data_IF_853541489551
#
_entry.id   IF_853541489551
#
_cell.length_a   1.000
_cell.length_b   1.000
_cell.length_c   1.000
_cell.angle_alpha   90.00
_cell.angle_beta   90.00
_cell.angle_gamma   90.00
#
_symmetry.space_group_name_H-M   'P 1'
#
loop_
_entity.id
_entity.type
_entity.pdbx_description
1 polymer ?
#
# COMPACT_ATOMS: atom_id res chain seq x y z
N UNK A 1 7.60 -6.93 24.04
CA UNK A 1 6.01 -7.04 23.11
C UNK A 1 6.17 -5.98 22.16
N UNK A 2 6.79 -6.14 20.65
CA UNK A 2 6.71 -5.27 19.69
C UNK A 2 5.68 -5.44 18.65
N UNK A 3 4.33 -4.25 18.02
CA UNK A 3 3.88 -4.28 17.62
C UNK A 3 3.88 -3.07 16.61
N UNK A 4 4.72 -3.30 15.24
CA UNK A 4 4.93 -2.23 14.41
C UNK A 4 3.96 -2.02 13.37
N UNK A 5 3.39 -0.64 12.72
CA UNK A 5 2.40 -0.85 11.64
C UNK A 5 3.28 -0.05 11.24
N UNK A 6 2.99 -0.35 9.85
CA UNK A 6 3.77 0.61 8.17
C UNK A 6 2.55 1.07 7.33
N UNK A 7 2.00 2.44 7.67
CA UNK A 7 1.45 2.42 6.58
C UNK A 7 2.01 3.98 5.64
N UNK A 8 0.98 4.30 4.45
CA UNK A 8 1.26 5.29 3.65
C UNK A 8 0.13 6.35 4.13
N UNK A 9 1.11 7.96 4.08
CA UNK A 9 0.47 9.08 4.12
C UNK A 9 -0.04 9.47 3.45
N UNK A 10 0.40 9.40 2.20
CA UNK A 10 -0.66 10.54 0.87
C UNK A 10 -1.40 9.43 0.06
N UNK A 11 -1.27 8.95 -1.53
CA UNK A 11 -1.66 8.61 -2.28
C UNK A 11 -1.10 6.95 -2.58
N UNK A 12 -0.09 6.60 -1.94
CA UNK A 12 0.54 5.29 -2.40
C UNK A 12 1.81 5.71 -2.68
N UNK A 13 3.00 4.52 -3.32
CA UNK A 13 4.34 4.89 -3.77
C UNK A 13 4.97 5.49 -3.08
N UNK A 14 4.92 5.59 -1.69
CA UNK A 14 5.94 6.43 -1.13
C UNK A 14 6.90 5.63 -0.82
N UNK A 15 6.87 4.68 -1.05
CA UNK A 15 8.44 3.59 -0.73
C UNK A 15 8.67 2.82 0.63
N UNK A 16 7.02 2.19 0.42
CA UNK A 16 6.86 1.91 1.90
C UNK A 16 7.48 0.37 2.23
N UNK A 17 7.59 -0.25 0.73
CA UNK A 17 8.13 -1.76 0.57
C UNK A 17 9.68 -1.65 1.42
N UNK A 18 10.20 -0.94 1.13
CA UNK A 18 11.83 -0.38 1.25
C UNK A 18 11.91 -0.36 2.87
N UNK A 19 11.03 0.32 3.65
CA UNK A 19 10.73 0.63 5.04
C UNK A 19 10.48 -0.79 5.76
N UNK A 20 9.47 -1.42 5.20
CA UNK A 20 9.03 -3.01 5.65
C UNK A 20 10.03 -3.54 5.48
N UNK A 21 10.94 -3.58 4.29
CA UNK A 21 12.05 -4.38 4.42
C UNK A 21 12.86 -4.48 5.81
N UNK A 22 13.27 -2.87 5.67
CA UNK A 22 14.58 -2.52 6.60
C UNK A 22 13.91 -2.97 8.41
N UNK A 23 12.75 -2.62 8.81
CA UNK A 23 12.05 -2.91 9.61
C UNK A 23 11.86 -4.81 10.13
N UNK A 24 12.08 -5.36 8.68
CA UNK A 24 11.88 -6.89 8.54
C UNK A 24 13.07 -7.66 9.29
N UNK A 25 13.96 -6.88 9.44
CA UNK A 25 15.28 -7.44 9.80
C UNK A 25 15.58 -7.50 11.25
N UNK A 26 14.42 -6.92 12.24
CA UNK A 26 14.01 -7.28 13.71
C UNK A 26 13.12 -7.88 13.76
N UNK A 27 12.17 -8.42 12.57
CA UNK A 27 10.66 -8.76 12.67
C UNK A 27 10.52 -10.29 12.94
N UNK A 28 10.27 -10.74 14.00
CA UNK A 28 9.92 -12.74 14.07
C UNK A 28 8.35 -12.92 12.61
N UNK A 29 8.00 -11.88 12.47
CA UNK A 29 6.73 -12.81 11.62
C UNK A 29 6.24 -10.98 10.49
N UNK A 30 5.69 -10.99 9.74
CA UNK A 30 5.71 -9.95 9.04
C UNK A 30 4.07 -9.93 8.20
N UNK A 31 3.16 -9.28 8.76
CA UNK A 31 1.05 -9.73 8.53
C UNK A 31 0.73 -8.14 7.48
N UNK A 32 0.89 -8.80 6.16
CA UNK A 32 -0.21 -8.42 5.38
C UNK A 32 -1.57 -7.75 5.82
N UNK A 33 -1.57 -6.69 6.27
CA UNK A 33 -3.40 -6.71 6.70
C UNK A 33 -4.72 -6.49 5.88
N UNK A 34 -4.24 -5.70 4.90
CA UNK A 34 -5.17 -5.52 3.66
C UNK A 34 -4.62 -5.37 2.03
N UNK A 35 -5.93 -5.25 1.37
CA UNK A 35 -5.27 -5.04 -0.13
C UNK A 35 -4.99 -6.13 -1.26
N UNK A 36 -4.61 -6.23 -2.16
CA UNK A 36 -4.07 -7.05 -3.04
C UNK A 36 -2.96 -7.47 -3.92
N UNK A 37 -3.60 -7.77 -4.76
CA UNK A 37 -2.15 -7.32 -5.93
C UNK A 37 -2.37 -6.31 -7.07
N UNK A 38 -3.24 -5.43 -5.87
CA UNK A 38 -2.86 -4.20 -6.82
C UNK A 38 -1.85 -3.28 -6.37
N UNK A 39 -0.85 -3.72 -5.33
CA UNK A 39 0.03 -3.08 -5.09
C UNK A 39 1.13 -3.61 -5.58
N UNK A 40 1.99 -2.50 -5.76
CA UNK A 40 3.52 -2.58 -6.35
C UNK A 40 4.77 -2.38 -5.21
N UNK A 41 5.46 -3.21 -4.64
CA UNK A 41 5.99 -2.70 -3.58
C UNK A 41 7.84 -3.08 -4.02
N UNK A 42 8.82 -2.11 -4.28
CA UNK A 42 9.72 -2.49 -4.81
C UNK A 42 10.74 -2.84 -3.87
N UNK A 43 11.28 -3.60 -3.60
CA UNK A 43 12.74 -3.77 -2.49
C UNK A 43 13.85 -4.27 -3.40
N UNK A 44 15.10 -3.13 -2.90
CA UNK A 44 16.32 -3.53 -3.94
C UNK A 44 17.56 -3.85 -2.74
N UNK A 45 17.86 -5.26 -2.65
CA UNK A 45 18.47 -5.48 -2.48
C UNK A 45 19.66 -6.05 -2.89
N UNK A 46 21.35 -5.60 -2.28
CA UNK A 46 22.42 -6.56 -2.76
C UNK A 46 22.20 -5.20 -4.69
N UNK A 47 21.89 -4.65 -5.14
CA UNK A 47 21.45 -4.08 -6.61
C UNK A 47 19.90 -4.25 -7.44
N UNK A 48 20.04 -5.84 -6.30
CA UNK A 48 19.02 -6.54 -7.24
C UNK A 48 17.53 -6.01 -6.69
N UNK A 49 16.65 -5.99 -7.90
CA UNK A 49 15.51 -5.75 -7.45
C UNK A 49 14.81 -6.66 -7.37
N UNK A 50 13.48 -6.81 -6.78
CA UNK A 50 12.28 -7.60 -6.66
C UNK A 50 11.35 -6.20 -6.17
N UNK A 51 10.16 -6.65 -7.26
CA UNK A 51 8.64 -5.96 -7.38
C UNK A 51 7.73 -7.38 -6.77
N UNK A 52 7.27 -6.49 -5.78
CA UNK A 52 6.34 -7.68 -5.20
C UNK A 52 4.71 -7.13 -5.47
N UNK A 53 3.99 -8.13 -5.31
CA UNK A 53 2.21 -7.17 -5.07
C UNK A 53 1.41 -7.64 -4.26
N UNK A 54 1.70 -9.13 -3.51
CA UNK A 54 0.80 -9.87 -3.08
C UNK A 54 1.63 -10.51 -1.43
N UNK A 55 3.14 -10.46 -1.72
CA UNK A 55 3.63 -11.15 -1.12
C UNK A 55 3.88 -9.93 -0.38
N UNK A 56 4.21 -10.02 1.24
CA UNK A 56 4.86 -8.90 2.07
C UNK A 56 6.10 -8.36 1.56
N UNK A 57 6.48 -7.65 1.85
CA UNK A 57 8.20 -6.81 1.47
C UNK A 57 9.16 -7.72 2.53
N UNK A 58 8.47 -8.22 3.16
CA UNK A 58 9.94 -8.55 4.13
C UNK A 58 10.00 -10.20 3.84
N UNK A 59 9.43 -10.41 2.73
CA UNK A 59 9.48 -12.23 2.57
C UNK A 59 11.42 -12.12 2.03
N UNK A 60 12.16 -11.86 1.99
CA UNK A 60 13.57 -11.36 1.48
C UNK A 60 14.10 -11.72 2.88
N UNK A 61 13.99 -11.59 4.12
CA UNK A 61 14.27 -12.42 5.45
C UNK A 61 13.27 -13.63 5.54
N UNK A 62 14.53 -15.10 5.46
CA UNK A 62 13.42 -15.98 5.49
C UNK A 62 13.33 -16.88 7.06
N UNK A 63 13.84 -15.73 7.78
CA UNK A 63 14.30 -16.59 9.23
C UNK A 63 12.64 -16.05 9.89
N UNK A 64 11.69 -14.61 9.16
CA UNK A 64 11.05 -14.27 9.36
C UNK A 64 9.41 -15.15 9.02
N UNK A 65 8.21 -15.26 9.96
CA UNK A 65 7.00 -15.57 9.27
C UNK A 65 6.03 -15.05 8.46
N UNK A 66 6.08 -15.03 7.13
CA UNK A 66 5.45 -13.81 6.16
C UNK A 66 3.39 -14.58 6.20
N UNK A 67 2.72 -13.61 6.36
CA UNK A 67 1.16 -13.92 6.83
C UNK A 67 0.45 -13.00 5.73
N UNK A 68 -0.36 -13.35 4.75
CA UNK A 68 -1.23 -13.02 3.96
C UNK A 68 -1.95 -13.00 4.44
N UNK A 69 -2.92 -12.05 5.48
CA UNK A 69 -3.94 -11.64 6.80
C UNK A 69 -5.25 -11.88 5.88
N UNK A 70 -6.39 -11.97 7.09
CA UNK A 70 -7.70 -12.21 6.87
C UNK A 70 -8.34 -10.79 5.99
N UNK A 71 -7.95 -9.71 6.12
CA UNK A 71 -7.88 -8.64 5.64
C UNK A 71 -7.56 -8.32 3.83
N UNK A 72 -6.51 -9.80 3.28
CA UNK A 72 -6.00 -9.42 1.94
C UNK A 72 -7.81 -10.14 1.42
N UNK A 73 -7.60 -9.64 0.00
CA UNK A 73 -7.60 -10.57 -0.91
C UNK A 73 -6.61 -10.93 -1.96
N UNK A 74 -6.79 -12.20 -1.90
CA UNK A 74 -5.52 -12.78 -2.68
C UNK A 74 -5.73 -13.76 -3.35
N UNK A 75 -5.07 -13.03 -4.58
CA UNK A 75 -5.37 -13.64 -6.08
C UNK A 75 -4.31 -15.22 -5.98
N UNK A 76 -4.18 -16.65 -6.19
CA UNK A 76 -3.64 -17.65 -5.72
C UNK A 76 -2.83 -18.32 -6.84
N UNK A 77 -3.31 -17.33 -7.98
CA UNK A 77 -2.43 -17.67 -9.27
C UNK A 77 -1.26 -16.17 -9.28
N UNK A 78 -1.84 -15.17 -9.01
CA UNK A 78 -0.42 -14.31 -8.61
C UNK A 78 0.48 -14.33 -7.50
N UNK A 79 -0.15 -15.25 -6.66
CA UNK A 79 0.92 -15.24 -5.54
C UNK A 79 2.11 -16.83 -5.90
N UNK A 80 1.46 -17.66 -6.41
CA UNK A 80 2.18 -18.51 -7.00
C UNK A 80 2.99 -18.34 -7.71
N UNK A 81 2.92 -17.16 -8.75
CA UNK A 81 3.73 -16.84 -9.56
C UNK A 81 4.95 -15.50 -9.08
N UNK A 82 4.35 -14.86 -7.68
CA UNK A 82 5.37 -14.13 -7.33
C UNK A 82 6.52 -14.95 -6.52
N UNK A 83 5.72 -16.41 -6.08
CA UNK A 83 6.68 -17.41 -5.19
C UNK A 83 7.69 -18.32 -6.00
N UNK A 84 7.02 -18.58 -7.29
CA UNK A 84 8.28 -19.06 -8.09
C UNK A 84 8.81 -17.89 -8.78
N UNK A 85 8.83 -16.89 -9.09
CA UNK A 85 9.71 -15.74 -9.53
C UNK A 85 11.15 -15.52 -7.94
N UNK A 86 10.73 -15.96 -6.88
CA UNK A 86 11.41 -15.60 -5.74
C UNK A 86 12.16 -17.22 -5.73
N UNK A 87 11.83 -18.24 -5.63
CA UNK A 87 12.26 -19.60 -5.82
C UNK A 87 13.50 -19.89 -6.96
N UNK A 88 13.17 -18.94 -8.12
CA UNK A 88 13.93 -19.43 -9.62
C UNK A 88 15.45 -17.86 -8.96
N UNK A 89 14.97 -17.09 -8.23
CA UNK A 89 15.90 -16.58 -7.52
C UNK A 89 16.81 -16.83 -6.45
N UNK A 90 16.80 -18.04 -5.86
CA UNK A 90 17.36 -18.79 -4.85
C UNK A 90 16.71 -18.50 -3.72
N UNK A 91 15.54 -17.94 -3.61
CA UNK A 91 15.05 -17.77 -2.03
C UNK A 91 14.07 -18.77 -1.81
N UNK A 92 13.73 -19.07 -0.69
CA UNK A 92 12.79 -19.60 0.08
C UNK A 92 11.69 -19.29 0.14
N UNK A 93 10.39 -20.19 -0.50
CA UNK A 93 8.59 -19.75 -0.10
C UNK A 93 7.80 -20.33 1.18
N UNK A 94 8.96 -21.18 2.22
CA UNK A 94 8.13 -21.86 2.90
C UNK A 94 7.48 -21.46 4.58
N UNK A 95 8.26 -20.47 4.39
CA UNK A 95 7.84 -19.33 5.47
C UNK A 95 6.71 -18.51 5.34
N UNK A 96 5.96 -18.74 3.78
CA UNK A 96 4.68 -17.72 3.60
C UNK A 96 3.45 -18.66 4.23
N UNK A 97 2.53 -17.91 4.77
CA UNK A 97 1.16 -18.45 4.91
C UNK A 97 -0.08 -17.68 4.56
N UNK A 98 -1.08 -17.85 4.52
CA UNK A 98 -2.31 -17.68 3.94
C UNK A 98 -3.22 -17.84 4.89
N UNK A 99 -3.87 -16.59 5.32
CA UNK A 99 -5.01 -16.65 6.52
C UNK A 99 -6.26 -17.61 5.56
N UNK A 100 -6.56 -18.94 6.41
CA UNK A 100 -7.78 -19.10 6.56
C UNK A 100 -8.95 -18.76 6.09
N UNK A 101 -9.08 -17.58 6.40
CA UNK A 101 -10.62 -16.31 6.42
C UNK A 101 -10.17 -15.42 5.68
N UNK A 102 -8.78 -15.20 4.48
CA UNK A 102 -8.14 -14.45 3.57
C UNK A 102 -9.56 -14.50 2.81
N UNK A 103 -9.88 -13.63 1.89
CA UNK A 103 -10.96 -13.58 0.61
C UNK A 103 -10.25 -14.55 -0.68
N UNK A 104 -10.56 -14.85 -1.25
CA UNK A 104 -10.07 -15.92 -2.81
C UNK A 104 -10.66 -15.08 -3.54
N UNK A 105 -9.57 -14.11 -4.53
CA UNK A 105 -9.71 -13.32 -5.75
C UNK A 105 -9.76 -14.12 -6.70
N UNK A 106 -10.70 -14.47 -7.12
CA UNK A 106 -11.29 -15.04 -8.04
C UNK A 106 -11.04 -14.17 -9.35
N UNK A 107 -11.07 -15.31 -10.62
CA UNK A 107 -10.84 -14.75 -12.25
C UNK A 107 -12.20 -13.63 -12.82
N UNK A 108 -13.19 -14.34 -12.10
CA UNK A 108 -14.35 -13.54 -12.36
C UNK A 108 -14.56 -12.10 -11.80
N UNK A 109 -13.67 -11.71 -10.74
CA UNK A 109 -13.79 -10.48 -9.91
C UNK A 109 -12.63 -9.46 -10.65
N UNK A 110 -11.86 -10.11 -11.63
CA UNK A 110 -10.75 -9.03 -12.73
C UNK A 110 -11.51 -8.71 -13.55
N UNK A 111 -13.02 -10.11 -14.37
CA UNK A 111 -13.73 -9.96 -15.01
C UNK A 111 -14.64 -8.33 -15.38
N UNK A 112 -15.15 -8.77 -13.55
CA UNK A 112 -16.00 -7.78 -13.33
C UNK A 112 -15.73 -6.23 -13.15
N UNK A 113 -14.39 -5.90 -12.67
CA UNK A 113 -13.44 -4.94 -12.76
C UNK A 113 -13.82 -3.91 -14.12
N UNK A 114 -13.47 -5.38 -14.97
CA UNK A 114 -12.59 -5.17 -16.62
C UNK A 114 -14.33 -4.34 -17.35
N UNK A 115 -15.29 -4.57 -16.87
CA UNK A 115 -16.61 -4.73 -17.42
C UNK A 115 -17.04 -3.55 -16.74
N UNK A 116 -16.95 -3.16 -15.20
CA UNK A 116 -17.52 -2.18 -14.62
C UNK A 116 -17.12 -0.99 -15.37
N UNK A 117 -15.38 -1.10 -15.51
CA UNK A 117 -14.51 0.51 -15.88
C UNK A 117 -14.80 0.56 -17.46
N UNK A 118 -15.36 -0.59 -17.98
CA UNK A 118 -15.70 -0.19 -19.22
C UNK A 118 -17.33 0.17 -19.37
N UNK A 119 -18.07 0.06 -18.68
CA UNK A 119 -19.54 0.10 -19.02
C UNK A 119 -19.58 2.00 -18.37
N UNK A 120 -18.44 2.44 -17.08
CA UNK A 120 -18.74 3.29 -16.50
C UNK A 120 -18.48 4.65 -17.25
N UNK A 121 -19.33 6.10 -16.94
CA UNK A 121 -19.49 7.25 -17.30
C UNK A 121 -18.37 8.28 -17.30
N UNK A 122 -18.12 7.81 -15.70
CA UNK A 122 -17.09 8.54 -14.39
C UNK A 122 -15.73 6.96 -14.43
N UNK A 123 -14.88 6.42 -14.69
CA UNK A 123 -13.62 5.94 -14.82
C UNK A 123 -12.69 6.27 -13.49
N UNK A 124 -13.08 5.54 -12.87
CA UNK A 124 -12.08 5.59 -11.32
C UNK A 124 -10.32 5.53 -12.14
N UNK A 125 -10.33 4.67 -13.02
CA UNK A 125 -8.95 4.35 -13.82
C UNK A 125 -8.39 3.15 -12.44
N UNK A 126 -9.27 2.22 -12.40
CA UNK A 126 -9.49 1.06 -11.73
C UNK A 126 -7.95 0.14 -12.49
N UNK A 127 -6.80 -0.67 -11.28
CA UNK A 127 -6.36 -1.44 -11.75
C UNK A 127 -6.09 -2.64 -12.94
N UNK A 128 -7.99 -3.23 -13.16
CA UNK A 128 -8.50 -3.84 -13.29
C UNK A 128 -7.59 -5.67 -12.77
N UNK A 129 -7.28 -5.53 -11.47
CA UNK A 129 -7.09 -6.61 -10.69
C UNK A 129 -8.10 -7.47 -9.82
N UNK A 130 -9.62 -6.65 -9.91
CA UNK A 130 -11.01 -7.48 -8.98
C UNK A 130 -10.85 -7.10 -7.85
N UNK A 131 -9.92 -6.25 -7.29
CA UNK A 131 -10.29 -6.01 -5.96
C UNK A 131 -11.18 -5.28 -5.35
N UNK A 132 -12.06 -4.32 -6.37
CA UNK A 132 -13.28 -3.79 -5.98
C UNK A 132 -14.68 -5.23 -5.83
N UNK A 133 -14.39 -5.64 -6.86
CA UNK A 133 -15.25 -6.74 -6.74
C UNK A 133 -15.05 -7.51 -5.87
N UNK A 134 -13.62 -7.87 -5.48
CA UNK A 134 -13.87 -8.95 -4.82
C UNK A 134 -14.02 -8.52 -3.17
N UNK A 135 -13.73 -7.30 -3.04
CA UNK A 135 -14.32 -6.86 -1.44
C UNK A 135 -15.88 -6.47 -1.72
N UNK A 136 -16.79 -6.08 -2.61
CA UNK A 136 -18.26 -5.80 -2.29
C UNK A 136 -18.45 -7.57 -2.12
N UNK A 137 -18.03 -8.77 -2.87
CA UNK A 137 -18.58 -10.10 -2.64
C UNK A 137 -18.69 -10.42 -1.17
N UNK A 138 -16.96 -9.75 -0.21
CA UNK A 138 -16.95 -9.97 0.89
C UNK A 138 -17.94 -9.54 1.53
N UNK A 139 -17.92 -8.19 1.72
CA UNK A 139 -19.01 -7.64 2.51
C UNK A 139 -20.75 -8.06 2.37
N UNK A 140 -21.15 -8.43 1.03
CA UNK A 140 -22.43 -9.07 0.39
C UNK A 140 -22.51 -9.96 1.15
N UNK A 141 -21.17 -11.32 1.55
CA UNK A 141 -21.22 -12.43 2.26
C UNK A 141 -21.68 -13.56 0.93
N UNK A 142 -20.77 -13.22 -0.45
CA UNK A 142 -20.54 -14.32 -1.14
C UNK A 142 -19.39 -14.64 -1.66
N UNK A 143 -18.50 -14.19 -1.29
CA UNK A 143 -17.50 -14.40 -1.25
C UNK A 143 -17.04 -15.71 -0.85
N UNK A 144 -15.41 -16.44 -1.38
CA UNK A 144 -15.09 -17.55 -0.99
C UNK A 144 -13.96 -17.50 0.24
N UNK A 145 -13.79 -18.11 1.01
CA UNK A 145 -12.68 -17.82 1.75
C UNK A 145 -11.64 -19.25 1.70
N UNK A 146 -10.44 -18.78 2.29
CA UNK A 146 -9.24 -19.62 2.09
C UNK A 146 -9.78 -21.12 2.63
N UNK A 147 -10.56 -20.71 3.43
CA UNK A 147 -10.61 -22.42 4.44
C UNK A 147 -11.68 -23.23 3.46
N UNK A 148 -12.36 -22.21 2.83
CA UNK A 148 -13.18 -23.34 2.15
C UNK A 148 -12.92 -23.96 0.95
N UNK A 149 -11.43 -23.87 0.02
CA UNK A 149 -10.47 -24.19 -0.68
C UNK A 149 -9.93 -25.48 -0.05
N UNK A 150 -9.97 -25.47 1.04
CA UNK A 150 -9.69 -27.00 1.90
C UNK A 150 -9.65 -28.23 1.39
N UNK A 151 -11.24 -28.28 1.45
CA UNK A 151 -12.16 -29.28 0.51
C UNK A 151 -12.87 -28.55 -0.35
N UNK A 152 -12.01 -29.90 -1.85
CA UNK A 152 -11.86 -29.55 -3.15
C UNK A 152 -13.70 -29.48 -3.67
N UNK A 153 -13.96 -30.45 -2.89
CA UNK A 153 -15.46 -31.05 -3.46
C UNK A 153 -16.68 -29.81 -3.04
N UNK A 154 -16.09 -29.22 -1.70
CA UNK A 154 -17.10 -28.27 -1.11
C UNK A 154 -16.54 -26.43 -2.04
N UNK A 155 -15.73 -26.73 -2.02
CA UNK A 155 -15.15 -25.43 -3.04
C UNK A 155 -15.72 -25.47 -4.85
N UNK A 156 -15.72 -26.96 -5.28
CA UNK A 156 -16.77 -26.55 -6.15
C UNK A 156 -17.69 -26.37 -6.36
N UNK A 157 -18.63 -26.65 -5.43
CA UNK A 157 -20.03 -25.96 -5.16
C UNK A 157 -20.33 -24.85 -5.04
N UNK A 158 -19.40 -24.23 -4.17
CA UNK A 158 -19.58 -22.82 -3.54
C UNK A 158 -18.97 -21.93 -5.20
N UNK A 159 -18.06 -22.47 -5.46
CA UNK A 159 -17.66 -21.81 -7.26
C UNK A 159 -18.53 -21.85 -8.04
N UNK A 160 -19.45 -23.03 -8.36
CA UNK A 160 -20.60 -23.23 -9.12
C UNK A 160 -21.48 -21.80 -8.78
N UNK A 161 -22.30 -21.39 -7.58
CA UNK A 161 -22.63 -20.51 -6.76
C UNK A 161 -22.34 -19.44 -7.03
N UNK A 162 -21.51 -19.25 -6.67
CA UNK A 162 -20.90 -18.03 -7.53
C UNK A 162 -20.70 -17.14 -8.80
N UNK A 163 -20.21 -18.29 -9.71
CA UNK A 163 -20.48 -18.29 -11.25
C UNK A 163 -21.18 -17.98 -11.76
N UNK A 164 -22.49 -19.15 -11.15
CA UNK A 164 -23.69 -18.65 -11.69
C UNK A 164 -24.42 -17.49 -11.59
N UNK A 165 -24.30 -16.30 -10.57
CA UNK A 165 -24.79 -15.61 -9.98
C UNK A 165 -24.13 -14.50 -11.39
N UNK A 166 -22.94 -14.69 -11.17
CA UNK A 166 -21.61 -13.54 -12.09
C UNK A 166 -21.50 -13.81 -13.45
N UNK A 167 -22.42 -15.20 -14.15
CA UNK A 167 -22.74 -14.93 -15.44
C UNK A 167 -23.84 -14.65 -15.41
N UNK A 168 -25.00 -14.44 -14.88
CA UNK A 168 -26.08 -13.77 -14.98
C UNK A 168 -26.17 -12.23 -15.46
N UNK A 169 -25.07 -11.89 -14.03
CA UNK A 169 -24.53 -9.95 -14.09
C UNK A 169 -23.75 -9.86 -15.40
N UNK A 170 -22.66 -10.93 -15.73
CA UNK A 170 -21.79 -10.58 -16.72
C UNK A 170 -22.87 -10.53 -18.40
N UNK A 171 -23.67 -11.28 -18.58
CA UNK A 171 -24.32 -11.00 -19.77
C UNK A 171 -25.49 -10.21 -19.88
N UNK A 172 -26.10 -10.52 -18.85
CA UNK A 172 -27.45 -9.48 -18.31
C UNK A 172 -27.26 -8.25 -18.60
N UNK A 173 -26.71 -7.77 -17.74
CA UNK A 173 -26.28 -6.12 -17.46
C UNK A 173 -25.26 -5.44 -18.21
N UNK A 174 -24.06 -6.01 -18.19
CA UNK A 174 -22.53 -5.68 -18.81
C UNK A 174 -22.81 -6.34 -20.52
N UNK A 175 -23.58 -6.81 -20.88
CA UNK A 175 -23.55 -7.41 -22.33
C UNK A 175 -22.08 -8.21 -22.39
N UNK A 176 -21.40 -9.02 -21.39
CA UNK A 176 -20.01 -9.39 -21.67
C UNK A 176 -20.51 -10.92 -21.69
N UNK A 177 -19.79 -11.70 -21.52
CA UNK A 177 -19.53 -13.70 -22.15
C UNK A 177 -19.47 -13.76 -20.85
N UNK A 178 -20.30 -15.10 -20.79
CA UNK A 178 -20.20 -16.41 -19.38
C UNK A 178 -19.04 -17.04 -19.51
N UNK A 179 -18.64 -17.30 -18.02
CA UNK A 179 -17.25 -17.82 -17.74
C UNK A 179 -17.88 -19.08 -17.65
N UNK A 180 -16.58 -19.61 -18.38
CA UNK A 180 -16.32 -21.46 -18.16
C UNK A 180 -16.48 -22.01 -16.92
N UNK A 181 -17.23 -22.82 -16.58
CA UNK A 181 -16.94 -23.30 -15.00
C UNK A 181 -16.14 -24.34 -15.03
N UNK A 182 -16.25 -25.15 -16.09
CA UNK A 182 -15.28 -26.35 -15.98
C UNK A 182 -13.79 -26.59 -16.29
N UNK A 183 -13.50 -25.23 -16.84
CA UNK A 183 -12.18 -24.71 -17.29
C UNK A 183 -11.56 -24.05 -15.78
N UNK A 184 -12.54 -23.62 -14.98
CA UNK A 184 -11.94 -22.88 -13.99
C UNK A 184 -12.10 -23.56 -12.89
N UNK A 185 -12.77 -24.91 -13.27
CA UNK A 185 -12.04 -25.95 -11.34
C UNK A 185 -10.99 -25.91 -12.09
N UNK A 186 -10.37 -27.04 -13.35
CA UNK A 186 -9.37 -27.22 -14.25
C UNK A 186 -8.31 -26.75 -13.25
N UNK A 187 -8.35 -25.07 -13.71
CA UNK A 187 -7.23 -23.91 -13.28
C UNK A 187 -7.18 -24.12 -11.82
N UNK A 188 -8.29 -24.42 -11.16
CA UNK A 188 -7.63 -24.18 -9.22
C UNK A 188 -7.24 -25.69 -8.70
N UNK A 189 -7.69 -26.74 -9.55
CA UNK A 189 -7.49 -28.17 -9.54
C UNK A 189 -5.91 -28.04 -9.88
N UNK A 190 -5.19 -27.21 -10.76
CA UNK A 190 -3.88 -27.58 -10.71
C UNK A 190 -2.77 -26.83 -10.06
N UNK A 191 -3.34 -26.17 -9.22
CA UNK A 191 -2.60 -25.49 -7.88
C UNK A 191 -3.15 -25.92 -6.47
N UNK A 192 -4.11 -26.94 -6.40
CA UNK A 192 -4.73 -26.81 -4.93
C UNK A 192 -3.61 -27.72 -4.08
N UNK A 193 -2.20 -28.68 -4.28
CA UNK A 193 -1.55 -29.39 -3.97
C UNK A 193 -0.33 -28.19 -3.48
N UNK A 194 -0.01 -26.85 -4.46
CA UNK A 194 0.54 -25.98 -3.87
C UNK A 194 -0.04 -24.76 -2.66
N UNK A 195 -1.12 -24.58 -2.74
CA UNK A 195 -1.75 -23.55 -2.12
C UNK A 195 -2.46 -24.61 -1.02
N UNK A 196 -2.83 -25.71 -0.49
CA UNK A 196 -3.32 -25.66 0.91
C UNK A 196 -2.64 -26.18 1.50
N UNK A 197 -1.06 -26.62 1.89
CA UNK A 197 -0.52 -26.76 2.60
C UNK A 197 0.11 -25.22 3.46
N UNK A 198 -0.25 -23.40 2.98
CA UNK A 198 -0.06 -22.20 3.20
C UNK A 198 -1.14 -22.05 4.10
N UNK A 199 -2.42 -22.88 3.85
CA UNK A 199 -3.66 -21.94 4.57
C UNK A 199 -3.83 -23.13 5.96
N UNK A 200 -3.12 -21.76 6.85
CA UNK A 200 -3.53 -21.86 8.38
C UNK A 200 -4.35 -21.14 8.77
N UNK A 201 -4.70 -21.08 10.23
CA UNK A 201 -5.54 -20.36 10.85
C UNK A 201 -4.34 -19.38 11.71
N UNK A 202 -4.55 -18.01 11.07
CA UNK A 202 -3.46 -16.80 11.70
C UNK A 202 -3.81 -16.27 13.03
N UNK A 203 -5.34 -16.08 13.16
CA UNK A 203 -5.64 -15.62 14.47
C UNK A 203 -5.22 -15.51 15.71
N UNK A 204 -4.90 -16.92 16.10
CA UNK A 204 -4.03 -17.13 17.01
C UNK A 204 -2.72 -17.21 16.97
N UNK A 205 -2.42 -17.71 15.61
CA UNK A 205 -1.02 -17.51 14.92
C UNK A 205 -0.37 -16.05 15.71
N UNK A 206 -0.88 -14.90 15.19
CA UNK A 206 -0.55 -13.99 15.45
C UNK A 206 -0.55 -13.15 17.03
N UNK A 207 -1.62 -13.46 17.45
CA UNK A 207 -1.92 -13.24 19.09
C UNK A 207 -1.03 -13.91 19.95
N UNK A 208 -0.90 -15.27 19.89
CA UNK A 208 0.11 -16.14 20.39
C UNK A 208 1.90 -15.08 20.38
N UNK A 209 2.02 -14.93 19.32
CA UNK A 209 3.25 -14.33 18.91
C UNK A 209 3.44 -13.17 19.63
N UNK A 210 2.21 -12.38 19.68
CA UNK A 210 2.55 -11.13 20.57
C UNK A 210 2.15 -10.99 22.10
N UNK A 211 2.12 -12.40 22.27
CA UNK A 211 2.26 -12.73 23.79
C UNK A 211 3.30 -13.40 24.26
N UNK A 212 3.86 -14.18 23.35
CA UNK A 212 5.44 -14.43 23.88
C UNK A 212 5.95 -13.32 23.66
N UNK A 213 5.78 -11.99 23.07
CA UNK A 213 6.75 -10.36 23.40
C UNK A 213 8.09 -10.78 21.98
N UNK A 214 7.34 -11.83 20.58
CA UNK A 214 7.38 -11.69 19.64
C UNK A 214 7.58 -10.10 18.94
N UNK A 215 8.56 -9.89 17.93
CA UNK A 215 8.13 -8.38 17.31
C UNK A 215 7.33 -9.01 15.78
N UNK A 216 5.99 -8.51 16.00
CA UNK A 216 5.48 -8.28 14.45
C UNK A 216 4.99 -7.05 13.78
N UNK A 217 5.62 -7.37 12.72
CA UNK A 217 4.97 -5.85 12.06
C UNK A 217 3.76 -6.04 11.21
N UNK A 218 3.49 -5.07 10.78
CA UNK A 218 2.02 -5.24 10.16
C UNK A 218 2.30 -4.19 8.49
N UNK A 219 2.08 -4.69 7.65
CA UNK A 219 2.34 -4.19 6.20
C UNK A 219 1.05 -3.79 5.54
N UNK A 220 1.42 -2.45 5.69
CA UNK A 220 -0.18 -1.91 5.05
C UNK A 220 0.17 -1.76 3.29
N UNK A 221 -0.75 -1.87 2.46
CA UNK A 221 -0.61 -1.49 1.13
C UNK A 221 -1.38 -0.01 0.60
N UNK A 222 -1.15 0.41 -0.35
CA UNK A 222 -1.91 1.81 -0.85
C UNK A 222 -1.24 2.73 0.62
N UNK A 223 -2.09 3.94 0.51
CA UNK A 223 -2.30 4.97 1.74
C UNK A 223 -3.31 5.97 2.08
N UNK A 224 -3.02 6.44 3.00
CA UNK A 224 -4.32 6.80 3.82
C UNK A 224 -5.25 8.00 3.11
N UNK A 225 -4.63 8.45 2.21
CA UNK A 225 -5.79 8.81 1.08
C UNK A 225 -6.42 8.54 0.15
N UNK A 226 -6.26 6.80 -0.07
CA UNK A 226 -7.12 5.51 -0.47
C UNK A 226 -7.38 4.85 0.18
N UNK A 227 -8.06 5.44 1.74
CA UNK A 227 -8.77 4.87 2.37
C UNK A 227 -10.21 5.00 1.91
N UNK A 228 -10.87 3.84 2.00
CA UNK A 228 -12.60 3.42 1.34
C UNK A 228 -13.35 4.85 2.45
N UNK A 229 -13.18 5.21 3.77
CA UNK A 229 -14.13 5.80 4.82
C UNK A 229 -13.73 7.37 4.69
N UNK A 230 -12.13 7.45 4.61
CA UNK A 230 -11.59 8.54 4.84
C UNK A 230 -10.70 9.49 4.04
N UNK A 231 -10.65 8.66 2.89
CA UNK A 231 -9.65 9.03 1.69
C UNK A 231 -10.62 10.02 0.38
N UNK A 232 -9.98 10.08 -0.62
CA UNK A 232 -10.65 10.99 -1.63
C UNK A 232 -11.79 9.88 -2.38
N UNK A 233 -12.84 10.17 -1.61
CA UNK A 233 -14.08 9.05 -2.55
C UNK A 233 -14.72 9.67 -3.46
N UNK A 234 -14.45 9.40 -4.74
CA UNK A 234 -14.92 7.80 -5.15
C UNK A 234 -13.18 7.36 -5.41
N UNK A 235 -12.52 8.20 -5.52
CA UNK A 235 -11.24 7.82 -6.14
C UNK A 235 -10.23 7.61 -4.96
N UNK A 236 -10.64 6.17 -4.98
CA UNK A 236 -10.23 5.24 -3.41
C UNK A 236 -9.91 3.58 -3.60
N UNK A 237 -9.26 2.91 -2.95
CA UNK A 237 -9.09 1.30 -2.91
C UNK A 237 -10.60 1.17 -2.11
N UNK A 238 -10.63 0.06 -2.39
CA UNK A 238 -11.42 -0.98 -1.19
C UNK A 238 -11.47 -1.15 0.21
N UNK A 239 -10.60 -1.01 0.63
CA UNK A 239 -9.93 -1.39 2.14
C UNK A 239 -9.72 -0.02 2.59
N UNK A 240 -8.90 -0.55 3.58
CA UNK A 240 -8.52 0.79 4.97
C UNK A 240 -7.20 0.53 5.47
N UNK A 241 -6.00 1.26 4.44
CA UNK A 241 -4.70 0.84 4.20
C UNK A 241 -4.38 1.93 5.73
N UNK A 242 -4.76 2.24 6.76
CA UNK A 242 -4.63 2.80 7.98
C UNK A 242 -4.70 1.75 8.93
N UNK A 243 -3.92 2.13 10.01
CA UNK A 243 -3.70 1.18 11.62
C UNK A 243 -5.01 1.03 11.95
N UNK A 244 -6.24 1.49 11.49
CA UNK A 244 -7.03 1.03 12.21
C UNK A 244 -7.85 -0.41 11.16
N UNK A 245 -7.41 -0.29 9.73
CA UNK A 245 -6.90 -1.77 8.89
C UNK A 245 -6.62 -2.81 9.42
N UNK A 246 -6.01 -2.09 10.36
CA UNK A 246 -4.98 -3.53 11.13
C UNK A 246 -5.79 -4.57 12.11
N UNK A 247 -6.50 -3.63 12.95
CA UNK A 247 -7.60 -4.83 13.83
C UNK A 247 -8.80 -5.46 13.07
N UNK A 248 -9.23 -4.69 12.01
CA UNK A 248 -9.86 -5.86 11.04
C UNK A 248 -9.62 -7.06 10.52
N UNK A 249 -7.96 -6.77 9.89
CA UNK A 249 -7.29 -7.25 8.58
C UNK A 249 -6.23 -8.42 9.27
N UNK A 250 -5.84 -7.92 10.91
CA UNK A 250 -5.38 -9.09 11.04
C UNK A 250 -5.70 -9.84 12.72
N UNK A 251 -6.56 -9.16 12.92
CA UNK A 251 -7.57 -9.55 14.04
C UNK A 251 -6.56 -9.68 15.59
N UNK A 252 -6.15 -8.45 15.53
CA UNK A 252 -5.75 -8.02 16.41
C UNK A 252 -6.57 -6.90 17.48
N UNK A 253 -6.38 -6.46 18.77
CA UNK A 253 -7.06 -5.38 19.46
C UNK A 253 -6.38 -4.38 19.35
N UNK A 254 -6.99 -3.02 19.26
CA UNK A 254 -6.26 -2.04 19.04
C UNK A 254 -5.43 -1.67 19.54
N UNK A 255 -5.73 -1.76 21.16
CA UNK A 255 -4.93 -1.77 21.98
C UNK A 255 -3.48 -2.06 22.47
N UNK A 256 -3.26 -3.39 20.80
CA UNK A 256 -1.95 -3.91 21.38
C UNK A 256 -1.36 -3.18 20.23
N UNK A 257 -1.78 -2.59 19.20
CA UNK A 257 -0.92 -1.68 18.46
C UNK A 257 -0.20 -0.68 19.32
N UNK A 258 1.58 -0.70 19.08
CA UNK A 258 2.43 -0.07 20.01
C UNK A 258 2.73 1.21 19.05
N UNK A 259 3.33 0.75 17.64
CA UNK A 259 4.41 1.91 16.83
C UNK A 259 3.48 1.83 15.88
N UNK A 260 3.43 3.14 15.19
CA UNK A 260 2.67 3.46 14.25
C UNK A 260 3.39 4.35 13.14
N UNK A 261 4.41 3.67 12.22
CA UNK A 261 5.61 3.86 11.62
C UNK A 261 4.55 4.82 9.84
N UNK A 262 4.20 6.03 10.30
CA UNK A 262 3.94 6.91 8.79
C UNK A 262 4.80 7.15 7.85
N UNK A 263 5.04 6.28 6.46
CA UNK A 263 5.97 7.02 5.90
C UNK A 263 5.27 7.83 4.78
N UNK A 264 5.70 9.27 4.44
CA UNK A 264 5.91 10.34 4.03
C UNK A 264 7.45 10.25 2.83
N UNK A 265 6.59 10.60 1.57
CA UNK A 265 7.49 10.59 0.17
C UNK A 265 7.66 12.63 0.61
N UNK A 266 8.83 12.94 0.53
CA UNK A 266 9.46 15.01 0.70
C UNK A 266 8.50 14.87 -0.65
N UNK A 267 7.59 14.69 -1.39
CA UNK A 267 7.23 15.38 -2.30
C UNK A 267 5.85 14.67 -2.68
N UNK A 268 4.75 14.54 -3.59
CA UNK A 268 3.32 14.29 -3.47
C UNK A 268 3.45 13.34 -4.66
N UNK A 269 2.80 12.32 -5.19
CA UNK A 269 2.67 11.90 -6.06
C UNK A 269 1.82 11.17 -6.40
N UNK A 270 0.35 10.66 -7.45
CA UNK A 270 -1.07 10.64 -7.61
C UNK A 270 -0.74 9.72 -8.86
N UNK A 271 -1.54 8.71 -8.31
CA UNK A 271 -1.92 7.61 -9.45
C UNK A 271 -3.35 7.15 -10.11
N UNK A 272 -4.20 7.48 -10.85
CA UNK A 272 -5.25 7.25 -11.61
C UNK A 272 -6.16 9.09 -11.52
N UNK A 273 -7.24 8.70 -11.77
CA UNK A 273 -8.10 10.31 -11.48
C UNK A 273 -8.02 10.98 -10.19
N UNK A 274 -8.54 12.04 -9.84
CA UNK A 274 -9.43 12.57 -9.19
C UNK A 274 -8.12 14.05 -9.19
N UNK A 275 -8.67 14.51 -7.86
CA UNK A 275 -8.22 16.14 -7.66
C UNK A 275 -6.95 15.96 -6.75
N UNK A 276 -5.87 16.68 -7.33
CA UNK A 276 -4.17 16.87 -6.88
C UNK A 276 -4.20 18.24 -6.52
N UNK A 277 -4.34 18.94 -5.54
CA UNK A 277 -4.27 20.53 -5.35
C UNK A 277 -2.80 20.68 -5.29
N UNK A 278 -1.47 19.70 -5.33
CA UNK A 278 -0.24 20.66 -4.95
C UNK A 278 0.22 20.14 -6.18
N UNK A 279 -0.27 19.15 -7.32
CA UNK A 279 0.06 19.03 -8.48
C UNK A 279 1.03 20.09 -9.67
N UNK A 280 1.85 19.23 -10.53
CA UNK A 280 3.04 20.41 -10.57
C UNK A 280 2.77 19.88 -12.39
N UNK A 281 2.15 21.21 -13.35
CA UNK A 281 2.72 21.05 -14.51
C UNK A 281 3.45 21.50 -15.56
N UNK A 282 4.13 21.90 -14.83
CA UNK A 282 5.48 22.56 -15.61
C UNK A 282 6.85 21.57 -15.06
N UNK A 283 7.99 21.97 -15.26
CA UNK A 283 9.69 22.19 -15.68
C UNK A 283 9.77 21.29 -14.76
N UNK A 284 9.25 22.13 -13.05
CA UNK A 284 9.79 21.61 -11.72
C UNK A 284 8.86 19.78 -11.59
N UNK A 285 7.38 19.76 -12.24
CA UNK A 285 6.57 18.63 -11.82
C UNK A 285 7.65 17.24 -12.91
N UNK A 286 8.01 17.92 -14.11
CA UNK A 286 9.05 17.00 -15.12
C UNK A 286 10.19 16.52 -14.07
N UNK A 287 10.76 17.45 -13.47
CA UNK A 287 12.10 17.24 -12.98
C UNK A 287 12.17 16.39 -11.36
N UNK A 288 10.36 16.42 -10.53
CA UNK A 288 10.59 15.30 -9.56
C UNK A 288 10.02 14.20 -10.53
N UNK A 289 9.49 14.34 -11.31
CA UNK A 289 9.29 12.56 -12.27
C UNK A 289 9.91 11.76 -12.49
N UNK A 290 11.52 12.49 -13.53
CA UNK A 290 12.38 11.83 -13.84
C UNK A 290 13.26 11.73 -12.95
N UNK A 291 13.34 12.49 -12.06
CA UNK A 291 14.76 12.60 -10.91
C UNK A 291 14.31 11.62 -9.85
N UNK A 292 13.28 11.16 -9.85
CA UNK A 292 12.49 10.44 -8.39
C UNK A 292 11.87 8.97 -9.26
N UNK A 293 12.06 8.68 -10.49
CA UNK A 293 11.75 7.77 -11.77
C UNK A 293 10.56 7.47 -11.52
N UNK A 294 9.50 8.48 -11.04
CA UNK A 294 7.64 8.21 -10.64
C UNK A 294 7.46 7.74 -12.24
N UNK A 295 7.16 6.58 -12.56
CA UNK A 295 6.84 5.82 -13.58
C UNK A 295 6.18 4.26 -12.59
N UNK A 296 5.19 3.89 -13.12
CA UNK A 296 4.35 2.80 -12.08
C UNK A 296 5.09 1.66 -12.86
N UNK A 297 5.37 0.70 -11.80
CA UNK A 297 6.49 -0.43 -11.68
C UNK A 297 5.89 -1.32 -12.74
N UNK A 298 4.50 -1.53 -13.14
CA UNK A 298 4.39 -2.49 -13.69
C UNK A 298 3.23 -1.86 -15.05
N UNK A 299 3.14 -0.84 -15.00
CA UNK A 299 2.35 -0.38 -16.25
C UNK A 299 3.33 0.71 -16.90
N UNK A 300 4.77 0.88 -16.62
CA UNK A 300 5.59 2.77 -17.13
C UNK A 300 4.31 3.98 -17.03
N UNK A 301 3.48 4.00 -16.77
CA UNK A 301 2.79 5.19 -16.85
C UNK A 301 3.25 6.20 -15.80
N UNK A 302 3.41 7.21 -16.68
CA UNK A 302 4.25 8.23 -15.46
C UNK A 302 3.06 8.82 -14.56
N UNK A 303 3.31 8.43 -13.63
CA UNK A 303 3.20 9.41 -12.35
C UNK A 303 2.61 10.86 -12.48
N UNK A 304 1.37 11.15 -11.70
CA UNK A 304 1.24 12.78 -11.53
C UNK A 304 1.94 13.22 -10.08
N UNK A 305 2.70 14.24 -10.39
CA UNK A 305 3.62 14.53 -9.38
C UNK A 305 3.70 16.21 -8.97
N UNK A 306 4.08 16.55 -8.25
CA UNK A 306 3.56 17.63 -7.50
C UNK A 306 4.16 17.96 -5.51
N UNK A 307 4.18 19.44 -5.05
CA UNK A 307 4.75 19.69 -3.86
C UNK A 307 4.15 18.42 -2.63
N UNK A 308 5.22 18.48 -1.84
CA UNK A 308 4.25 17.53 -0.32
C UNK A 308 3.46 18.72 -0.05
N UNK A 309 2.38 17.89 0.43
CA UNK A 309 1.11 18.23 1.09
C UNK A 309 0.98 17.95 2.71
N UNK A 310 1.44 18.67 3.32
CA UNK A 310 1.35 18.28 4.67
C UNK A 310 -0.25 18.11 5.31
N UNK A 311 -1.40 18.63 5.15
CA UNK A 311 -2.83 18.55 4.95
C UNK A 311 -2.74 16.46 5.16
N UNK A 312 -2.03 16.13 4.18
CA UNK A 312 -2.67 14.42 4.08
C UNK A 312 -2.13 13.86 4.87
N UNK A 313 -0.49 14.97 4.96
CA UNK A 313 0.05 13.78 6.73
C UNK A 313 -0.70 13.65 7.80
N UNK A 314 -1.40 15.42 8.13
CA UNK A 314 -1.73 15.35 9.19
C UNK A 314 -3.29 14.54 9.36
N UNK A 315 -3.90 14.33 7.78
CA UNK A 315 -5.33 13.60 8.07
C UNK A 315 -4.95 12.12 8.20
N UNK A 316 -3.52 11.76 8.12
CA UNK A 316 -3.05 10.15 7.94
C UNK A 316 -3.33 10.14 9.41
N UNK A 317 -2.28 11.25 10.47
CA UNK A 317 -2.04 11.19 11.77
C UNK A 317 -3.15 10.65 12.50
N UNK A 318 -4.50 11.17 12.13
CA UNK A 318 -6.29 11.37 12.52
C UNK A 318 -6.63 10.13 12.17
N UNK A 319 -6.37 9.52 11.35
CA UNK A 319 -6.67 8.17 10.87
C UNK A 319 -5.80 6.92 11.97
N UNK A 320 -4.85 7.07 11.91
CA UNK A 320 -4.14 6.18 12.30
C UNK A 320 -2.80 6.19 13.09
N UNK A 321 -2.61 7.48 14.29
CA UNK A 321 -1.91 7.82 15.44
C UNK A 321 -1.20 7.42 15.07
N UNK A 322 -0.23 8.10 14.33
CA UNK A 322 0.94 8.09 13.69
C UNK A 322 2.08 8.86 15.38
N UNK A 323 2.98 7.39 15.56
CA UNK A 323 4.16 8.08 16.32
C UNK A 323 5.32 7.82 15.98
N UNK A 324 5.79 7.82 14.69
CA UNK A 324 6.85 8.27 13.96
C UNK A 324 6.65 8.35 12.35
N UNK A 325 7.51 9.26 12.17
CA UNK A 325 7.29 9.63 10.41
C UNK A 325 8.75 8.91 9.72
N UNK A 326 9.07 8.24 8.62
CA UNK A 326 9.85 8.35 7.39
C UNK A 326 9.63 8.67 6.78
N UNK A 327 11.15 9.84 6.27
CA UNK A 327 10.90 10.48 5.28
C UNK A 327 11.50 9.78 4.40
N UNK A 328 11.29 9.57 2.90
CA UNK A 328 11.52 9.14 1.76
C UNK A 328 11.78 9.46 0.60
N UNK A 329 12.54 9.31 -0.35
CA UNK A 329 12.91 10.04 -1.41
C UNK A 329 12.95 10.98 -1.64
N UNK A 330 13.93 11.61 -0.60
CA UNK A 330 14.37 13.04 0.07
C UNK A 330 15.49 14.24 -0.75
N UNK A 331 16.26 12.77 -1.29
CA UNK A 331 17.59 12.69 -2.29
C UNK A 331 16.76 13.04 -3.63
N UNK A 332 15.57 12.93 -4.48
CA UNK A 332 14.84 13.39 -5.44
C UNK A 332 14.98 15.03 -5.39
N UNK A 333 14.85 16.05 -4.21
CA UNK A 333 14.70 17.39 -4.07
C UNK A 333 16.25 17.85 -4.10
N UNK A 334 17.42 17.12 -4.50
CA UNK A 334 18.09 17.67 -4.42
C UNK A 334 18.81 18.59 -5.53
N UNK A 335 19.54 19.28 -5.45
CA UNK A 335 19.59 20.41 -6.93
C UNK A 335 18.70 21.54 -6.85
N UNK A 336 17.39 21.31 -6.17
CA UNK A 336 16.65 22.52 -6.45
C UNK A 336 16.86 23.79 -5.82
N UNK A 337 16.49 25.21 -6.51
CA UNK A 337 16.54 26.19 -6.01
C UNK A 337 15.70 26.42 -4.54
N UNK A 338 14.41 25.94 -4.53
CA UNK A 338 13.75 26.45 -3.79
C UNK A 338 13.03 25.11 -3.94
N UNK A 339 12.18 24.91 -2.36
CA UNK A 339 11.20 23.73 -2.36
C UNK A 339 9.71 24.26 -1.54
N UNK A 340 8.73 24.00 -2.02
CA UNK A 340 7.67 24.04 -1.35
C UNK A 340 7.09 23.33 -0.86
N UNK A 341 6.38 23.35 0.41
CA UNK A 341 5.30 22.74 1.38
C UNK A 341 4.29 23.29 1.24
N UNK A 342 2.50 22.50 1.20
CA UNK A 342 1.38 22.68 1.09
C UNK A 342 0.84 23.10 2.64
N UNK A 343 0.68 23.88 2.98
CA UNK A 343 0.54 24.38 4.85
C UNK A 343 -1.44 24.26 5.02
N UNK A 344 -1.72 24.50 3.82
CA UNK A 344 -3.57 25.23 3.76
C UNK A 344 -4.07 25.16 2.16
N UNK A 345 -5.10 25.16 1.97
CA UNK A 345 -5.85 25.49 0.63
C UNK A 345 -6.32 26.80 1.16
N UNK A 346 -6.90 27.39 -0.02
CA UNK A 346 -7.63 28.87 -0.07
C UNK A 346 -8.87 27.92 -1.19
N UNK A 347 -10.23 28.12 -0.42
CA UNK A 347 -11.05 27.35 -0.98
C UNK A 347 -12.32 28.35 -0.92
N UNK A 348 -13.08 28.96 -2.46
CA UNK A 348 -13.81 30.18 -2.03
C UNK A 348 -13.51 31.33 -1.42
N UNK A 349 -12.39 31.88 -1.90
CA UNK A 349 -11.66 32.83 -0.97
C UNK A 349 -11.50 32.43 0.69
N UNK A 350 -11.73 31.55 1.41
CA UNK A 350 -11.23 31.24 2.94
C UNK A 350 -10.34 30.31 3.05
N UNK A 351 -9.68 30.58 3.96
CA UNK A 351 -8.62 29.64 4.36
C UNK A 351 -9.02 27.59 4.76
N UNK A 352 -8.76 26.63 4.71
CA UNK A 352 -9.29 25.79 4.90
C UNK A 352 -7.91 24.89 5.90
N UNK A 353 -7.94 23.98 6.77
CA UNK A 353 -6.43 23.62 6.72
C UNK A 353 -6.49 22.17 7.35
N UNK A 354 -7.97 21.38 6.75
CA UNK A 354 -7.98 20.28 6.25
C UNK A 354 -8.31 19.59 5.12
N UNK A 355 -8.67 18.45 5.00
CA UNK A 355 -8.98 17.68 3.13
C UNK A 355 -10.59 17.83 3.51
N UNK A 356 -11.17 18.76 2.74
CA UNK A 356 -12.24 17.82 2.40
C UNK A 356 -12.83 17.01 1.84
N UNK A 357 -14.13 16.66 2.18
CA UNK A 357 -14.84 15.49 1.80
C UNK A 357 -15.18 15.34 0.72
N UNK A 358 -15.92 16.63 0.15
CA UNK A 358 -16.43 16.94 -0.95
C UNK A 358 -15.05 17.00 -2.41
N UNK A 359 -15.21 16.41 -3.27
CA UNK A 359 -13.94 16.18 -4.24
C UNK A 359 -14.10 17.49 -5.64
N UNK A 360 -15.37 17.88 -5.23
CA UNK A 360 -15.69 19.78 -5.80
C UNK A 360 -15.06 20.64 -5.43
N UNK A 361 -15.25 20.69 -3.87
CA UNK A 361 -14.22 21.66 -3.02
C UNK A 361 -12.56 21.36 -3.23
N UNK A 362 -12.39 20.07 -3.19
CA UNK A 362 -10.75 19.49 -3.12
C UNK A 362 -10.00 20.45 -4.89
N UNK A 363 -11.46 19.93 -5.87
CA UNK A 363 -11.12 20.44 -6.81
C UNK A 363 -10.89 22.02 -7.28
N UNK A 364 -11.37 22.56 -6.65
CA UNK A 364 -11.06 24.11 -6.28
C UNK A 364 -10.16 24.79 -5.55
N UNK A 365 -9.79 23.85 -4.80
CA UNK A 365 -8.75 24.17 -3.55
C UNK A 365 -7.48 24.98 -4.51
N UNK A 366 -6.77 25.71 -3.89
CA UNK A 366 -5.50 26.44 -4.03
C UNK A 366 -4.79 26.42 -2.88
N UNK A 367 -3.70 25.96 -2.95
CA UNK A 367 -2.88 25.30 -2.11
C UNK A 367 -1.91 26.85 -1.51
N UNK A 368 -1.75 26.67 -0.13
CA UNK A 368 -0.96 27.97 0.77
C UNK A 368 0.08 27.18 0.97
N UNK A 369 1.71 27.65 0.41
CA UNK A 369 2.61 27.38 0.00
C UNK A 369 3.52 28.12 1.04
N UNK A 370 4.07 26.94 1.67
CA UNK A 370 5.56 27.64 2.46
C UNK A 370 6.59 27.48 1.69
N UNK A 371 7.52 27.82 1.42
CA UNK A 371 8.55 27.91 1.17
C UNK A 371 9.70 27.81 1.50
N UNK A 372 11.18 26.64 1.35
CA UNK A 372 12.00 26.26 1.97
C UNK A 372 13.28 26.77 0.72
N UNK A 373 14.52 27.16 1.18
CA UNK A 373 15.61 27.11 0.54
C UNK A 373 15.72 25.89 -0.08
N UNK A 374 16.20 25.01 -1.06
CA UNK A 374 16.79 24.38 -1.98
C UNK A 374 18.08 24.15 -1.36
N UNK A 375 18.55 22.45 -1.04
CA UNK A 375 19.84 21.95 -0.75
C UNK A 375 20.76 21.99 -2.06
N UNK A 376 22.14 22.32 -2.53
CA UNK A 376 21.97 21.87 -3.94
C UNK A 376 23.51 21.07 -3.55
N UNK A 377 23.13 20.02 -2.53
CA UNK A 377 24.33 18.57 -2.21
C UNK A 377 23.52 17.27 -2.30
N UNK A 378 24.46 16.60 -3.11
CA UNK A 378 24.02 15.23 -3.28
C UNK A 378 24.06 14.67 -1.75
N UNK A 379 22.95 14.32 -0.91
CA UNK A 379 23.00 13.41 -0.06
C UNK A 379 22.84 11.72 0.13
N UNK A 380 22.65 11.08 -1.24
CA UNK A 380 22.90 10.10 -1.11
C UNK A 380 23.56 9.20 -0.57
N UNK A 381 24.80 9.70 -0.56
CA UNK A 381 25.98 8.88 0.49
C UNK A 381 25.95 9.33 2.09
N UNK A 382 25.30 9.87 2.10
CA UNK A 382 25.14 10.62 3.78
C UNK A 382 24.68 9.08 4.62
N UNK A 383 25.36 9.02 5.97
CA UNK A 383 24.85 8.51 6.47
C UNK A 383 24.69 8.98 8.46
N UNK A 384 24.71 9.82 8.46
CA UNK A 384 24.55 11.17 9.86
C UNK A 384 23.76 11.90 9.56
N UNK A 385 22.56 12.54 10.59
CA UNK A 385 22.14 13.57 10.73
C UNK A 385 23.44 15.04 10.60
N UNK A 386 24.40 14.64 10.86
CA UNK A 386 25.42 15.92 11.07
C UNK A 386 25.71 16.09 9.26
N UNK A 387 25.61 15.54 8.64
CA UNK A 387 26.26 15.20 7.42
C UNK A 387 25.44 16.17 6.31
N UNK A 388 24.08 15.80 6.79
CA UNK A 388 22.62 16.79 5.79
C UNK A 388 23.49 18.00 5.93
N UNK A 389 22.98 18.97 4.62
CA UNK A 389 22.59 20.31 4.90
C UNK A 389 21.51 20.99 5.84
N UNK A 390 21.78 22.14 5.80
CA UNK A 390 20.90 22.87 7.15
C UNK A 390 19.77 23.15 6.59
N UNK A 391 19.50 23.40 5.14
CA UNK A 391 18.60 23.51 4.46
C UNK A 391 17.32 22.02 4.33
N UNK A 392 17.93 21.32 3.93
CA UNK A 392 17.89 19.77 4.44
C UNK A 392 16.88 19.59 5.41
N UNK A 393 17.73 19.91 6.67
CA UNK A 393 17.29 19.94 8.24
C UNK A 393 16.13 20.93 8.32
N UNK A 394 16.16 21.58 7.82
CA UNK A 394 15.17 22.53 8.25
C UNK A 394 13.96 22.00 7.66
N UNK A 395 14.09 21.80 6.27
CA UNK A 395 12.94 21.14 5.91
C UNK A 395 12.00 19.91 6.90
N UNK A 396 13.05 19.64 7.03
CA UNK A 396 12.65 17.72 7.98
C UNK A 396 12.14 17.94 9.60
N UNK A 397 12.65 19.42 9.85
CA UNK A 397 12.03 19.91 11.08
C UNK A 397 10.74 20.28 11.03
N UNK A 398 10.72 20.84 9.89
CA UNK A 398 9.06 21.72 9.87
C UNK A 398 8.33 20.28 9.30
N UNK A 399 8.57 19.32 9.00
CA UNK A 399 7.47 18.43 8.78
C UNK A 399 7.26 17.77 10.20
N UNK A 400 8.49 17.54 11.00
CA UNK A 400 8.18 17.34 12.64
C UNK A 400 7.16 18.38 13.18
N UNK A 401 7.49 19.78 12.66
CA UNK A 401 7.18 20.47 14.09
C UNK A 401 5.13 20.89 13.14
N UNK A 402 5.10 20.51 12.13
CA UNK A 402 3.43 20.88 11.65
C UNK A 402 2.79 19.43 12.03
N UNK A 403 3.39 18.62 11.74
CA UNK A 403 2.46 17.31 11.93
C UNK A 403 2.38 16.83 13.55
N UNK A 404 3.46 17.10 13.81
CA UNK A 404 3.69 16.88 15.81
C UNK A 404 3.67 15.67 15.87
N UNK A 405 4.56 15.07 14.83
CA UNK A 405 4.88 13.52 14.98
C UNK A 405 6.59 13.42 14.16
N UNK A 406 7.31 13.04 14.91
CA UNK A 406 8.64 12.86 15.13
C UNK A 406 9.12 12.39 13.88
N UNK A 407 10.22 12.89 13.22
CA UNK A 407 10.63 12.19 12.16
C UNK A 407 12.02 11.41 12.89
N UNK A 408 11.87 10.19 12.87
CA UNK A 408 12.92 9.16 13.15
C UNK A 408 13.54 8.53 11.92
N UNK A 409 13.50 8.64 10.96
CA UNK A 409 13.78 7.92 9.86
C UNK A 409 14.14 8.68 8.46
N UNK A 410 15.20 9.09 7.68
CA UNK A 410 15.80 10.23 6.51
C UNK A 410 16.17 8.36 5.59
N UNK A 411 15.06 8.55 4.40
CA UNK A 411 15.86 7.20 3.45
C UNK A 411 16.31 8.33 2.12
N UNK A 412 17.42 8.14 2.08
CA UNK A 412 18.10 8.84 1.15
C UNK A 412 18.90 8.61 -0.40
N UNK A 413 18.10 7.42 -0.74
CA UNK A 413 18.13 6.52 -1.89
C UNK A 413 17.31 5.32 -2.27
N UNK A 414 17.66 4.48 -2.88
CA UNK A 414 16.47 3.39 -3.26
C UNK A 414 17.13 1.86 -2.49
N UNK A 415 18.64 1.92 -1.95
CA UNK A 415 18.92 0.62 -1.94
C UNK A 415 18.56 0.17 0.01
N UNK A 416 18.15 -0.27 0.35
CA UNK A 416 18.01 -0.59 1.94
C UNK A 416 19.09 0.26 3.16
N UNK A 417 20.47 0.05 2.35
CA UNK A 417 20.99 0.84 3.43
C UNK A 417 21.54 2.27 3.54
N UNK A 418 20.43 2.84 2.27
CA UNK A 418 20.86 3.94 2.53
C UNK A 418 19.72 4.93 3.34
N UNK A 419 20.05 4.72 4.23
CA UNK A 419 18.34 5.50 5.39
C UNK A 419 19.66 5.99 6.30
N UNK A 420 19.15 7.22 7.37
CA UNK A 420 19.41 8.02 7.78
C UNK A 420 18.72 7.99 9.41
N UNK A 421 19.33 7.26 10.28
CA UNK A 421 18.53 6.82 11.62
C UNK A 421 18.53 8.59 12.73
N UNK A 422 17.78 9.17 12.82
CA UNK A 422 17.10 10.18 13.93
C UNK A 422 17.21 9.70 14.86
N UNK A 423 16.06 9.08 15.04
CA UNK A 423 15.31 8.71 16.78
C UNK A 423 15.03 6.79 16.30
N UNK A 424 15.53 6.08 17.39
CA UNK A 424 14.78 4.69 17.42
C UNK A 424 13.45 4.46 16.82
N UNK A 425 13.12 3.60 16.29
CA UNK A 425 12.06 3.38 15.60
C UNK A 425 11.36 2.01 17.14
N UNK A 426 10.23 2.91 18.30
CA UNK A 426 10.07 2.17 19.27
C UNK A 426 9.33 0.63 18.74
#
# INVERSE_FOLDING_TARGET
MSSQVVVGTQWGDEGKGKIVDVLAEKADMIVRFQGGDNAGHTVIVNGKKHVLHLLPSGVLHEEATCIIGPGVVCNPFVLLKEMEQLEKDGLSTKHIIISDRAQMLMPYHQYQDELEEQAASNKIGTTKRGIGPCYADKYARHGIRYHEFKDFEHFKVRLKECLDFKNKLFTAVYGGEAMDYDKMVADFEAIYDRIVPMIQETTHLVNEALDEDKTVLFEGAQAAMLDINYGTYPYVTSSSPTSAGVTTGACIAPSRIQTVVGVVKAYSTRVGEGPFVTELLDEQGEWIREHGGEYGATTGRPRRCGWLDLLTVKHANLMSGLTDIVITKIDVLDGLDEIKVCVGYEIDGKECNYIPSDQADVAKAKPIYKTFKGWKKDITKMTTVDQLPQECLDYVHFIEEFTGVRVSMISVGPDRVNNIYVHEIK
#
